data_IF_984373603100
#
_entry.id   IF_984373603100
#
_cell.length_a   1.000
_cell.length_b   1.000
_cell.length_c   1.000
_cell.angle_alpha   90.00
_cell.angle_beta   90.00
_cell.angle_gamma   90.00
#
_symmetry.space_group_name_H-M   'P 1'
#
loop_
_entity.id
_entity.type
_entity.pdbx_description
1 polymer ?
#
# COMPACT_ATOMS: atom_id res chain seq x y z
N UNK A 1 -10.78 31.02 6.10
CA UNK A 1 -9.20 30.63 5.78
C UNK A 1 -9.48 29.66 4.52
N UNK A 2 -8.69 30.34 3.65
CA UNK A 2 -8.50 30.91 1.97
C UNK A 2 -8.47 29.65 1.11
N UNK A 3 -9.39 29.67 0.26
CA UNK A 3 -9.43 28.15 -0.68
C UNK A 3 -7.85 27.79 -1.43
N UNK A 4 -6.90 29.02 -1.51
CA UNK A 4 -5.82 28.26 -1.96
C UNK A 4 -4.98 27.85 -1.33
N UNK A 5 -4.80 28.09 -0.38
CA UNK A 5 -3.26 27.17 0.20
C UNK A 5 -3.86 25.76 0.34
N UNK A 6 -5.19 25.07 0.43
CA UNK A 6 -5.44 23.45 -0.28
C UNK A 6 -5.15 23.02 -1.39
N UNK A 7 -4.99 23.88 -2.48
CA UNK A 7 -4.13 23.23 -3.79
C UNK A 7 -3.16 22.70 -3.69
N UNK A 8 -2.01 23.49 -2.87
CA UNK A 8 -0.37 23.07 -3.09
C UNK A 8 -0.35 22.03 -2.82
N UNK A 9 -1.52 21.38 -1.15
CA UNK A 9 -0.72 20.26 -0.36
C UNK A 9 -0.74 19.26 -1.42
N UNK A 10 -1.71 18.56 -1.76
CA UNK A 10 -1.64 17.58 -2.66
C UNK A 10 -0.41 17.03 -3.95
N UNK A 11 -0.42 18.34 -4.66
CA UNK A 11 0.74 18.39 -5.43
C UNK A 11 2.47 18.64 -4.34
N UNK A 12 2.24 19.29 -3.36
CA UNK A 12 3.19 18.74 -2.23
C UNK A 12 3.61 17.24 -2.03
N UNK A 13 2.65 16.64 -1.17
CA UNK A 13 2.60 15.69 -1.32
C UNK A 13 3.08 14.48 -2.38
N UNK A 14 2.48 14.94 -3.70
CA UNK A 14 2.71 14.07 -4.57
C UNK A 14 4.34 14.09 -4.81
N UNK A 15 4.85 15.58 -5.15
CA UNK A 15 6.35 15.78 -4.97
C UNK A 15 7.27 14.84 -3.95
N UNK A 16 6.77 14.91 -2.37
CA UNK A 16 7.51 14.59 -1.60
C UNK A 16 7.54 12.75 -1.41
N UNK A 17 6.84 12.58 -2.28
CA UNK A 17 6.37 10.79 -1.77
C UNK A 17 7.26 10.45 -3.70
N UNK A 18 7.26 11.33 -4.82
CA UNK A 18 8.51 10.97 -5.43
C UNK A 18 9.90 11.22 -5.24
N UNK A 19 10.22 12.35 -4.73
CA UNK A 19 11.25 12.77 -3.66
C UNK A 19 11.87 11.75 -2.95
N UNK A 20 11.26 11.03 -1.70
CA UNK A 20 11.31 9.76 -0.89
C UNK A 20 11.90 8.61 -1.55
N UNK A 21 10.72 8.18 -2.95
CA UNK A 21 11.02 7.01 -3.34
C UNK A 21 12.28 7.30 -4.07
N UNK A 22 12.56 8.51 -5.02
CA UNK A 22 13.91 8.24 -5.43
C UNK A 22 15.04 8.61 -4.28
N UNK A 23 15.00 9.20 -3.20
CA UNK A 23 15.84 9.25 -1.79
C UNK A 23 16.33 8.37 -1.34
N UNK A 24 14.90 6.97 -1.46
CA UNK A 24 15.44 5.65 -0.58
C UNK A 24 15.86 4.89 -1.65
N UNK A 25 15.64 5.01 -2.72
CA UNK A 25 16.32 4.20 -4.33
C UNK A 25 17.68 4.53 -4.22
N UNK A 26 18.24 5.77 -4.49
CA UNK A 26 19.13 6.20 -4.23
C UNK A 26 20.36 5.34 -3.35
N UNK A 27 19.59 5.59 -2.13
CA UNK A 27 20.01 5.42 -0.68
C UNK A 27 20.21 3.65 -1.05
N UNK A 28 19.38 3.12 -1.75
CA UNK A 28 19.47 1.64 -1.48
C UNK A 28 20.88 1.11 -2.76
N UNK A 29 20.55 1.67 -3.67
CA UNK A 29 21.59 1.39 -4.49
C UNK A 29 23.30 1.93 -4.34
N UNK A 30 23.02 3.18 -3.04
CA UNK A 30 24.75 3.28 -2.58
C UNK A 30 25.21 2.71 -0.97
N UNK A 31 24.08 2.15 -0.26
CA UNK A 31 24.30 1.13 0.71
C UNK A 31 24.49 -0.24 0.94
N UNK A 32 23.79 -0.59 -0.43
CA UNK A 32 23.87 -2.04 -0.35
C UNK A 32 23.27 -2.44 -1.83
N UNK A 33 23.81 -2.82 -2.72
CA UNK A 33 23.76 -3.22 -3.93
C UNK A 33 24.08 -4.74 -4.37
N UNK A 34 23.44 -5.62 -3.09
CA UNK A 34 23.53 -6.80 -3.07
C UNK A 34 22.36 -6.73 -3.62
N UNK A 35 22.50 -8.14 -4.52
CA UNK A 35 21.29 -8.36 -5.02
C UNK A 35 19.84 -8.50 -4.27
N UNK A 36 19.66 -9.28 -3.43
CA UNK A 36 18.58 -9.76 -2.30
C UNK A 36 18.09 -8.03 -1.93
N UNK A 37 18.55 -7.26 -2.01
CA UNK A 37 17.89 -5.76 -1.18
C UNK A 37 17.52 -5.07 -2.30
N UNK A 38 18.15 -4.97 -3.62
CA UNK A 38 17.85 -4.78 -4.85
C UNK A 38 16.72 -5.33 -5.83
N UNK A 39 16.17 -6.96 -5.08
CA UNK A 39 15.14 -7.41 -5.60
C UNK A 39 14.03 -7.30 -5.43
N UNK A 40 13.56 -7.05 -4.28
CA UNK A 40 12.29 -5.98 -3.84
C UNK A 40 12.49 -4.60 -4.08
N UNK A 41 13.20 -3.76 -3.72
CA UNK A 41 13.52 -2.11 -3.68
C UNK A 41 12.80 -1.96 -5.06
N UNK A 42 14.03 -2.34 -6.01
CA UNK A 42 13.85 -2.27 -7.76
C UNK A 42 12.28 -1.92 -8.26
N UNK A 43 11.38 -2.94 -7.69
CA UNK A 43 10.56 -3.12 -8.63
C UNK A 43 9.54 -2.62 -8.07
N UNK A 44 9.53 -2.08 -6.34
CA UNK A 44 8.52 -1.96 -6.10
C UNK A 44 8.44 0.05 -5.98
N UNK A 45 10.14 0.83 -6.19
CA UNK A 45 10.32 1.84 -6.82
C UNK A 45 9.84 2.13 -8.13
N UNK A 46 10.61 1.23 -8.84
CA UNK A 46 9.89 1.46 -10.18
C UNK A 46 8.47 1.58 -10.45
N UNK A 47 7.48 0.70 -9.54
CA UNK A 47 5.85 0.64 -9.93
C UNK A 47 5.22 1.89 -8.98
N UNK A 48 5.72 2.51 -7.81
CA UNK A 48 5.54 3.73 -7.75
C UNK A 48 5.59 4.92 -8.68
N UNK A 49 7.02 4.85 -9.17
CA UNK A 49 7.49 6.03 -9.41
C UNK A 49 6.52 6.16 -11.25
N UNK A 50 5.89 4.96 -11.45
CA UNK A 50 5.36 4.92 -13.15
C UNK A 50 4.05 5.71 -12.31
N UNK A 51 3.24 4.91 -11.08
CA UNK A 51 2.11 5.56 -10.90
C UNK A 51 2.26 7.03 -10.68
N UNK A 52 2.59 7.49 -10.06
CA UNK A 52 3.36 9.19 -9.77
C UNK A 52 3.21 9.70 -11.04
N UNK A 53 4.06 9.03 -11.78
CA UNK A 53 4.31 9.38 -13.40
C UNK A 53 3.40 9.48 -14.25
N UNK A 54 2.16 8.58 -13.71
CA UNK A 54 1.45 8.01 -14.51
C UNK A 54 0.01 9.49 -14.27
N UNK A 55 0.11 9.21 -12.95
CA UNK A 55 -1.32 10.59 -12.24
C UNK A 55 -0.38 12.02 -12.93
N UNK A 56 0.91 12.11 -12.83
CA UNK A 56 1.40 13.67 -13.20
C UNK A 56 0.72 13.87 -14.41
N UNK A 57 0.89 12.76 -15.66
CA UNK A 57 0.86 12.94 -16.93
C UNK A 57 -0.65 13.32 -17.52
N UNK A 58 -1.86 12.29 -16.09
CA UNK A 58 -3.10 12.52 -16.12
C UNK A 58 -3.81 13.77 -15.96
N UNK A 59 -3.18 14.13 -14.84
CA UNK A 59 -3.30 15.46 -14.42
C UNK A 59 -3.17 17.34 -15.06
N UNK A 60 -1.94 16.77 -15.75
CA UNK A 60 -1.04 17.81 -16.86
C UNK A 60 -2.06 17.24 -17.91
N UNK A 61 -2.69 16.64 -18.65
CA UNK A 61 -3.65 16.22 -19.95
C UNK A 61 -4.73 16.93 -19.66
N UNK A 62 -5.47 16.63 -18.72
CA UNK A 62 -6.69 17.12 -18.31
C UNK A 62 -6.57 18.73 -17.62
N UNK A 63 -5.41 18.82 -17.54
CA UNK A 63 -5.36 20.37 -16.99
C UNK A 63 -5.65 20.89 -15.35
N UNK A 64 -5.96 19.51 -14.81
CA UNK A 64 -6.38 19.88 -13.28
C UNK A 64 -4.99 19.44 -12.48
N UNK A 65 -3.78 20.11 -13.06
CA UNK A 65 -2.83 19.90 -12.30
C UNK A 65 -3.16 20.12 -10.48
N UNK A 66 -3.87 21.41 -10.55
CA UNK A 66 -4.34 22.04 -9.41
C UNK A 66 -5.72 21.73 -8.66
N UNK A 67 -6.10 20.98 -9.47
CA UNK A 67 -7.70 20.74 -9.38
C UNK A 67 -7.59 19.51 -8.28
N UNK A 68 -8.42 20.01 -7.08
CA UNK A 68 -8.39 18.40 -6.13
C UNK A 68 -9.63 17.57 -6.73
N UNK A 69 -9.43 16.26 -6.66
CA UNK A 69 -10.43 15.39 -7.36
C UNK A 69 -11.50 15.76 -5.71
N UNK A 70 -12.74 15.65 -5.51
CA UNK A 70 -13.76 15.84 -4.57
C UNK A 70 -13.20 14.63 -3.63
N UNK A 71 -12.65 15.54 -2.15
CA UNK A 71 -12.46 14.96 -1.37
C UNK A 71 -13.37 14.25 -0.52
N UNK A 72 -13.40 12.91 -1.18
CA UNK A 72 -14.11 11.83 0.10
C UNK A 72 -14.48 12.12 1.23
N UNK A 73 -15.82 12.44 1.82
CA UNK A 73 -15.43 12.69 3.03
C UNK A 73 -14.74 12.10 4.23
N UNK A 74 -13.66 12.44 4.96
CA UNK A 74 -13.29 12.06 6.07
C UNK A 74 -13.63 10.81 6.60
N UNK A 75 -15.27 10.81 7.01
CA UNK A 75 -15.67 9.93 7.70
C UNK A 75 -15.92 8.59 7.30
N UNK A 76 -15.36 8.41 5.84
CA UNK A 76 -15.76 7.15 4.91
C UNK A 76 -14.20 6.53 4.87
N UNK A 77 -13.21 7.38 5.25
CA UNK A 77 -11.58 7.21 4.80
C UNK A 77 -11.22 6.45 6.57
N UNK A 78 -11.74 7.28 7.43
CA UNK A 78 -11.40 6.87 8.58
C UNK A 78 -11.18 5.58 8.93
N UNK A 79 -12.48 4.94 9.18
CA UNK A 79 -12.58 3.38 9.93
C UNK A 79 -11.63 2.35 8.76
N UNK A 80 -11.43 2.77 7.38
CA UNK A 80 -10.56 1.92 6.44
C UNK A 80 -8.69 2.25 7.20
N UNK A 81 -8.81 3.71 7.45
CA UNK A 81 -7.18 3.90 8.07
C UNK A 81 -7.27 3.50 9.75
N UNK A 82 -8.27 3.16 10.27
CA UNK A 82 -8.12 2.38 11.41
C UNK A 82 -7.91 0.53 11.07
N UNK A 83 -9.07 0.60 10.21
CA UNK A 83 -8.35 -1.20 10.09
C UNK A 83 -7.29 -1.43 9.75
N UNK A 84 -6.76 -0.19 9.02
CA UNK A 84 -5.00 -0.49 8.45
C UNK A 84 -4.42 -0.59 9.75
N UNK A 85 -4.15 0.58 10.53
CA UNK A 85 -3.66 0.48 11.84
C UNK A 85 -3.27 -0.66 12.70
N UNK A 86 -4.80 -0.94 12.60
CA UNK A 86 -5.21 -2.45 13.59
C UNK A 86 -4.50 -3.84 12.76
N UNK A 87 -4.44 -3.57 11.25
CA UNK A 87 -3.70 -4.83 10.28
C UNK A 87 -2.27 -4.24 11.09
N UNK A 88 -1.41 -3.52 10.86
CA UNK A 88 -0.07 -3.31 11.21
C UNK A 88 0.09 -3.66 12.30
N UNK A 89 -0.61 -3.16 13.38
CA UNK A 89 -0.55 -4.10 14.47
C UNK A 89 -0.55 -5.44 14.96
N UNK A 90 -1.10 -5.79 14.27
CA UNK A 90 -1.44 -7.25 14.42
C UNK A 90 -0.78 -8.19 13.74
N UNK A 91 0.23 -7.55 12.81
CA UNK A 91 1.28 -8.09 12.13
C UNK A 91 2.47 -9.27 13.30
N UNK A 92 2.84 -8.19 14.28
CA UNK A 92 3.69 -8.74 14.81
C UNK A 92 3.33 -9.88 16.21
N UNK A 93 1.44 -9.98 16.62
CA UNK A 93 1.50 -10.49 17.22
C UNK A 93 0.81 -12.20 16.31
N UNK A 94 -0.17 -11.71 15.54
CA UNK A 94 -0.77 -12.87 14.57
C UNK A 94 -0.19 -13.69 13.33
N UNK A 95 1.58 -12.93 13.04
CA UNK A 95 1.80 -13.43 11.77
C UNK A 95 1.31 -12.60 10.66
N UNK A 96 1.99 -12.77 9.75
CA UNK A 96 1.37 -12.02 8.18
C UNK A 96 0.07 -12.90 7.37
N UNK A 97 0.07 -14.01 7.76
CA UNK A 97 -0.78 -14.76 6.93
C UNK A 97 -2.41 -14.81 7.41
N UNK A 98 -2.83 -14.60 8.61
CA UNK A 98 -4.06 -14.82 9.67
C UNK A 98 -3.91 -13.35 9.53
N UNK A 99 -3.01 -12.27 9.91
CA UNK A 99 -3.41 -10.77 9.93
C UNK A 99 -4.00 -10.42 8.17
N UNK A 100 -3.11 -10.43 7.25
CA UNK A 100 -3.80 -10.87 6.27
C UNK A 100 -5.13 -11.03 5.42
N UNK A 101 -5.48 -12.18 5.82
CA UNK A 101 -7.04 -12.96 5.80
C UNK A 101 -8.09 -11.99 6.61
N UNK A 102 -7.26 -11.96 7.70
CA UNK A 102 -8.40 -10.69 8.78
C UNK A 102 -8.67 -9.36 8.40
N UNK A 103 -7.41 -9.09 7.89
CA UNK A 103 -7.77 -7.36 7.07
C UNK A 103 -8.40 -7.42 6.47
N UNK A 104 -8.39 -8.00 4.73
CA UNK A 104 -8.92 -8.60 3.94
C UNK A 104 -10.60 -8.41 4.32
N UNK A 105 -10.98 -9.64 4.94
CA UNK A 105 -12.14 -9.93 5.46
C UNK A 105 -13.17 -8.59 6.14
N UNK A 106 -12.39 -8.23 7.49
CA UNK A 106 -12.87 -6.55 7.74
C UNK A 106 -12.94 -5.67 6.78
N UNK A 107 -11.94 -5.59 5.98
CA UNK A 107 -12.45 -4.90 4.80
C UNK A 107 -13.19 -5.06 4.25
N UNK A 108 -13.61 -6.07 3.50
CA UNK A 108 -14.56 -6.12 2.54
C UNK A 108 -15.69 -6.03 3.07
N UNK A 109 -16.10 -6.67 4.15
CA UNK A 109 -17.01 -6.87 5.38
C UNK A 109 -17.64 -4.90 5.37
N UNK A 110 -16.12 -3.89 5.75
CA UNK A 110 -16.36 -2.88 5.71
C UNK A 110 -17.08 -2.00 4.83
N UNK A 111 -16.63 -2.79 3.29
CA UNK A 111 -17.26 -2.38 2.04
C UNK A 111 -18.40 -2.68 1.54
N UNK A 112 -19.24 -3.25 2.57
CA UNK A 112 -20.33 -4.01 2.71
C UNK A 112 -20.66 -5.20 1.82
N UNK A 113 -19.94 -5.84 1.18
CA UNK A 113 -20.17 -6.98 0.56
C UNK A 113 -20.76 -8.20 1.57
N UNK A 114 -22.04 -8.46 0.99
CA UNK A 114 -22.80 -9.81 1.77
C UNK A 114 -22.96 -10.91 1.19
N UNK A 115 -22.13 -11.15 0.30
CA UNK A 115 -21.41 -12.69 -0.17
C UNK A 115 -20.50 -13.52 1.01
N UNK A 116 -21.16 -13.90 2.19
CA UNK A 116 -19.71 -14.47 2.92
C UNK A 116 -19.11 -15.22 2.44
N UNK A 117 -19.48 -16.20 1.27
CA UNK A 117 -18.76 -17.49 0.23
C UNK A 117 -17.67 -16.65 -0.67
N UNK A 118 -17.89 -15.37 -1.36
CA UNK A 118 -17.00 -14.79 -1.47
C UNK A 118 -15.85 -14.35 -1.44
N UNK A 119 -16.42 -13.92 0.16
CA UNK A 119 -16.01 -13.00 1.58
C UNK A 119 -14.66 -14.00 1.82
N UNK A 120 -15.13 -15.22 2.08
CA UNK A 120 -14.43 -16.07 2.78
C UNK A 120 -13.07 -16.56 1.54
N UNK A 121 -13.92 -16.76 0.44
CA UNK A 121 -12.83 -17.59 -0.28
C UNK A 121 -11.85 -16.74 -0.85
N UNK A 122 -12.33 -15.18 -0.94
CA UNK A 122 -11.57 -14.56 -1.69
C UNK A 122 -10.51 -13.87 -0.84
N UNK A 123 -10.67 -13.50 1.06
CA UNK A 123 -9.81 -13.17 1.61
C UNK A 123 -9.21 -14.28 2.10
N UNK A 124 -9.11 -15.45 2.12
CA UNK A 124 -8.31 -17.06 2.22
C UNK A 124 -7.30 -17.20 1.03
N UNK A 125 -7.92 -17.07 0.00
CA UNK A 125 -6.66 -17.16 -1.56
C UNK A 125 -6.06 -16.38 -1.56
N UNK A 126 -6.53 -14.73 -1.34
CA UNK A 126 -5.34 -13.76 -1.54
C UNK A 126 -4.94 -13.70 -0.41
N UNK A 127 -5.08 -13.77 1.04
CA UNK A 127 -4.33 -13.67 2.16
C UNK A 127 -3.13 -14.73 2.22
N UNK A 128 -3.35 -15.93 1.50
CA UNK A 128 -2.32 -17.23 1.69
C UNK A 128 -1.66 -16.97 0.05
N UNK A 129 -2.20 -16.18 -1.20
CA UNK A 129 -1.62 -15.84 -2.23
C UNK A 129 -0.07 -14.80 -2.25
N UNK A 130 -0.72 -14.18 -1.02
CA UNK A 130 0.01 -13.27 -0.71
C UNK A 130 1.34 -13.81 0.24
N UNK A 131 0.63 -13.92 0.69
CA UNK A 131 1.51 -14.70 1.87
C UNK A 131 2.86 -15.72 1.57
N UNK A 132 2.22 -16.71 0.54
CA UNK A 132 3.45 -17.28 -0.65
C UNK A 132 3.67 -16.36 -1.59
N UNK A 133 3.65 -15.12 -1.80
CA UNK A 133 4.59 -14.52 -2.70
C UNK A 133 5.48 -14.04 -1.50
N UNK A 134 5.57 -13.86 -0.76
CA UNK A 134 6.03 -13.24 -0.05
C UNK A 134 7.03 -14.22 0.57
N UNK A 135 6.88 -15.46 1.07
CA UNK A 135 8.07 -16.52 1.58
C UNK A 135 8.94 -17.02 0.14
N UNK A 136 8.02 -16.76 -1.36
CA UNK A 136 9.20 -16.97 -2.42
C UNK A 136 9.92 -16.27 -2.67
N UNK A 137 9.85 -14.62 -2.37
CA UNK A 137 10.53 -13.36 -2.57
C UNK A 137 11.67 -13.22 -1.81
N UNK A 138 11.17 -13.42 -0.35
CA UNK A 138 12.33 -13.02 0.87
C UNK A 138 13.11 -14.76 1.64
N UNK A 139 14.33 -15.06 1.56
CA UNK A 139 14.87 -15.72 1.84
C UNK A 139 15.24 -16.06 3.22
N UNK A 140 14.06 -14.90 4.18
CA UNK A 140 14.10 -14.44 5.78
C UNK A 140 12.92 -14.84 6.41
N UNK A 141 13.02 -15.46 7.37
CA UNK A 141 12.08 -16.76 8.38
C UNK A 141 11.17 -15.44 8.39
N UNK A 142 10.10 -15.38 7.56
CA UNK A 142 8.64 -14.25 8.63
C UNK A 142 7.87 -15.34 9.18
N UNK A 143 7.55 -14.57 10.18
CA UNK A 143 6.76 -15.34 11.36
C UNK A 143 5.43 -15.62 11.09
N UNK A 144 5.05 -16.98 10.36
CA UNK A 144 3.95 -16.87 10.06
C UNK A 144 3.39 -18.44 10.66
N UNK A 145 1.83 -17.57 10.77
CA UNK A 145 1.54 -18.43 12.22
C UNK A 145 1.00 -19.96 11.62
N UNK A 146 0.48 -20.19 10.25
CA UNK A 146 -0.26 -21.30 9.81
C UNK A 146 0.80 -22.09 9.03
N UNK A 147 1.60 -21.28 8.23
CA UNK A 147 2.97 -21.80 6.86
C UNK A 147 4.02 -21.51 7.66
N UNK A 148 4.24 -22.05 9.04
CA UNK A 148 5.37 -23.08 9.15
C UNK A 148 6.09 -23.46 8.49
N UNK A 149 7.06 -22.71 7.73
CA UNK A 149 8.22 -23.41 7.00
C UNK A 149 7.81 -24.72 5.84
#
# INVERSE_FOLDING_TARGET
MTTRDRDYGDLLVLMALAGFTLWYLFDAIRVSSAVQNLLLILPLALIVLAIVLLELVMRLRKGTLLARPDAEPLRQTLPVVGLFAAYVMSLETLGFDVATVLFIAAFLVLKGERNWLLLGGYSVAFGFGVAFFFALMLPYPMHMLILQG
#
